data_IF_561445448166
#
_entry.id   IF_561445448166
#
_cell.length_a   1.000
_cell.length_b   1.000
_cell.length_c   1.000
_cell.angle_alpha   90.00
_cell.angle_beta   90.00
_cell.angle_gamma   90.00
#
_symmetry.space_group_name_H-M   'P 1'
#
loop_
_entity.id
_entity.type
_entity.pdbx_description
1 polymer ?
#
# COMPACT_ATOMS: atom_id res chain seq x y z
N UNK A 1 2.99 -13.99 19.62
CA UNK A 1 3.71 -14.37 19.05
C UNK A 1 5.38 -14.15 19.66
N UNK A 2 5.34 -15.29 20.43
CA UNK A 2 6.93 -15.52 20.69
C UNK A 2 8.19 -16.05 19.96
N UNK A 3 8.83 -14.91 19.28
CA UNK A 3 10.10 -15.64 18.89
C UNK A 3 10.67 -16.09 20.07
N UNK A 4 10.97 -17.64 20.01
CA UNK A 4 12.19 -17.64 20.91
C UNK A 4 13.94 -17.16 20.04
N UNK A 5 14.00 -16.20 20.62
CA UNK A 5 15.45 -15.44 20.73
C UNK A 5 16.99 -15.95 21.02
N UNK A 6 17.47 -16.31 19.81
CA UNK A 6 18.68 -16.26 19.36
C UNK A 6 19.26 -15.10 19.14
N UNK A 7 20.26 -14.27 19.39
CA UNK A 7 20.64 -13.06 19.51
C UNK A 7 21.19 -12.36 18.56
N UNK A 8 20.75 -12.94 17.40
CA UNK A 8 21.12 -12.07 16.62
C UNK A 8 20.49 -12.54 14.86
N UNK A 9 20.02 -13.39 14.54
CA UNK A 9 19.19 -13.75 13.46
C UNK A 9 17.39 -13.82 13.71
N UNK A 10 16.64 -13.26 12.99
CA UNK A 10 15.41 -13.19 12.89
C UNK A 10 14.95 -14.57 12.36
N UNK A 11 14.41 -15.50 12.93
CA UNK A 11 14.25 -16.78 11.88
C UNK A 11 12.52 -17.39 11.92
N UNK A 12 12.47 -17.63 11.11
CA UNK A 12 10.72 -17.85 11.24
C UNK A 12 10.92 -19.78 10.47
N UNK A 13 10.61 -20.24 11.88
CA UNK A 13 10.27 -22.17 11.79
C UNK A 13 9.04 -22.49 11.25
N UNK A 14 9.42 -23.24 10.05
CA UNK A 14 8.33 -24.03 9.78
C UNK A 14 7.27 -24.31 10.95
N UNK A 15 7.55 -25.00 11.84
CA UNK A 15 6.83 -25.39 13.38
C UNK A 15 6.26 -24.29 13.61
N UNK A 16 6.61 -22.44 13.85
CA UNK A 16 5.87 -22.00 14.38
C UNK A 16 5.07 -21.30 13.26
N UNK A 17 4.84 -21.85 12.06
CA UNK A 17 4.16 -21.60 10.84
C UNK A 17 2.32 -22.12 10.77
N UNK A 18 3.25 -23.58 10.99
CA UNK A 18 2.04 -24.93 11.36
C UNK A 18 1.42 -24.50 12.50
N UNK A 19 1.80 -24.04 13.52
CA UNK A 19 1.06 -23.43 14.64
C UNK A 19 0.35 -22.33 14.22
N UNK A 20 0.04 -21.25 13.56
CA UNK A 20 -0.63 -20.03 13.39
C UNK A 20 -2.10 -21.19 13.21
N UNK A 21 -2.97 -20.39 13.71
CA UNK A 21 -4.27 -20.61 13.81
C UNK A 21 -5.19 -19.50 13.13
N UNK A 22 -5.22 -20.09 11.65
CA UNK A 22 -6.10 -19.17 10.99
C UNK A 22 -7.69 -18.87 11.34
N UNK A 23 -8.32 -17.72 11.53
CA UNK A 23 -9.70 -17.94 11.28
C UNK A 23 -10.30 -17.56 9.87
N UNK A 24 -11.14 -18.45 9.26
CA UNK A 24 -11.60 -18.25 7.75
C UNK A 24 -13.34 -18.33 7.79
N UNK A 25 -13.33 -17.91 7.06
CA UNK A 25 -15.54 -18.10 6.86
C UNK A 25 -15.20 -19.63 6.08
N UNK A 26 -15.97 -20.58 6.74
CA UNK A 26 -16.67 -22.12 6.07
C UNK A 26 -16.66 -22.09 4.74
N UNK A 27 -17.82 -21.29 4.21
CA UNK A 27 -18.28 -21.71 2.81
C UNK A 27 -17.13 -20.29 2.02
N UNK A 28 -17.03 -21.33 0.89
CA UNK A 28 -16.14 -21.57 -0.03
C UNK A 28 -16.67 -19.87 -0.92
N UNK A 29 -17.76 -19.49 -0.90
CA UNK A 29 -18.16 -18.58 -1.81
C UNK A 29 -18.20 -17.24 -0.79
N UNK A 30 -18.49 -17.03 0.50
CA UNK A 30 -18.08 -15.82 1.15
C UNK A 30 -16.58 -16.00 1.18
N UNK A 31 -15.99 -17.05 1.30
CA UNK A 31 -14.61 -16.48 1.33
C UNK A 31 -14.31 -15.62 -0.33
N UNK A 32 -14.46 -16.09 -1.27
CA UNK A 32 -14.68 -15.16 -2.90
C UNK A 32 -15.49 -14.28 -2.34
N UNK A 33 -16.50 -13.85 -1.78
CA UNK A 33 -17.06 -12.48 -1.89
C UNK A 33 -16.47 -11.47 -1.37
N UNK A 34 -15.86 -12.45 0.00
CA UNK A 34 -15.03 -11.23 0.60
C UNK A 34 -13.43 -10.72 0.10
N UNK A 35 -13.46 -11.66 -0.75
CA UNK A 35 -11.60 -11.47 -1.71
C UNK A 35 -11.93 -10.59 -2.78
N UNK A 36 -13.21 -10.20 -3.40
CA UNK A 36 -13.74 -9.57 -4.30
C UNK A 36 -13.91 -8.39 -3.97
N UNK A 37 -14.29 -8.17 -3.25
CA UNK A 37 -14.40 -6.72 -2.22
C UNK A 37 -13.34 -6.10 -1.60
N UNK A 38 -12.27 -6.92 -1.02
CA UNK A 38 -11.18 -6.53 -0.86
C UNK A 38 -9.70 -6.35 -2.05
N UNK A 39 -10.53 -6.70 -3.12
CA UNK A 39 -9.22 -6.63 -4.06
C UNK A 39 -9.92 -5.18 -4.96
N UNK A 40 -11.61 -5.13 -4.83
CA UNK A 40 -11.86 -3.83 -5.41
C UNK A 40 -11.13 -2.78 -4.68
N UNK A 41 -11.79 -2.47 -3.61
CA UNK A 41 -11.21 -1.76 -2.57
C UNK A 41 -9.71 -1.39 -2.58
N UNK A 42 -8.67 -2.95 -2.67
CA UNK A 42 -7.13 -2.17 -3.29
C UNK A 42 -7.07 -1.34 -4.46
N UNK A 43 -8.15 -1.77 -5.66
CA UNK A 43 -7.86 -1.17 -6.52
C UNK A 43 -8.19 0.32 -7.01
N UNK A 44 -9.32 0.92 -5.90
CA UNK A 44 -9.54 2.25 -5.84
C UNK A 44 -8.68 2.58 -5.32
N UNK A 45 -7.87 2.08 -4.03
CA UNK A 45 -7.13 3.06 -3.49
C UNK A 45 -5.83 2.55 -3.52
N UNK A 46 -5.29 1.68 -4.50
CA UNK A 46 -3.98 2.32 -5.53
C UNK A 46 -3.93 3.43 -6.65
N UNK A 47 -5.47 3.63 -7.45
CA UNK A 47 -5.76 4.21 -8.40
C UNK A 47 -5.64 5.45 -7.75
N UNK A 48 -6.42 5.81 -6.28
CA UNK A 48 -6.55 6.66 -5.86
C UNK A 48 -5.03 7.35 -5.61
N UNK A 49 -4.13 6.85 -5.08
CA UNK A 49 -2.78 7.05 -4.54
C UNK A 49 -1.98 7.79 -5.93
N UNK A 50 -2.59 7.15 -6.74
CA UNK A 50 -1.54 7.26 -8.28
C UNK A 50 -2.19 8.08 -9.01
N UNK A 51 -3.40 8.70 -8.42
CA UNK A 51 -4.30 10.26 -8.81
C UNK A 51 -3.29 11.63 -7.93
N UNK A 52 -3.47 10.98 -6.36
CA UNK A 52 -2.97 11.82 -5.79
C UNK A 52 -1.13 12.34 -5.87
N UNK A 53 -0.68 11.16 -6.22
CA UNK A 53 0.79 11.07 -6.72
C UNK A 53 0.93 12.29 -7.73
N UNK A 54 -0.01 11.94 -9.28
CA UNK A 54 0.37 12.77 -9.80
C UNK A 54 -0.15 14.24 -9.98
N UNK A 55 -0.94 14.64 -9.15
CA UNK A 55 -1.51 16.04 -8.46
C UNK A 55 -0.12 16.69 -8.14
N UNK A 56 0.68 16.18 -6.85
CA UNK A 56 1.73 16.54 -6.63
C UNK A 56 2.82 17.25 -6.99
N UNK A 57 2.87 16.26 -8.52
CA UNK A 57 4.07 16.15 -9.08
C UNK A 57 3.86 17.34 -10.03
N UNK A 58 2.38 17.43 -10.24
CA UNK A 58 1.95 18.97 -11.28
C UNK A 58 1.88 20.26 -10.34
N UNK A 59 1.72 20.43 -9.37
CA UNK A 59 2.05 20.89 -8.73
C UNK A 59 3.48 21.72 -8.19
N UNK A 60 4.08 20.82 -7.89
CA UNK A 60 5.63 20.95 -8.08
C UNK A 60 5.91 21.74 -9.60
N UNK A 61 5.78 20.86 -10.56
CA UNK A 61 5.84 21.38 -12.14
C UNK A 61 4.90 23.04 -12.01
N UNK A 62 3.93 23.34 -11.66
CA UNK A 62 3.88 24.25 -12.22
C UNK A 62 4.27 25.62 -11.08
N UNK A 63 4.02 25.48 -9.96
CA UNK A 63 5.06 26.50 -9.07
C UNK A 63 6.46 26.96 -9.97
N UNK A 64 7.36 25.93 -10.25
CA UNK A 64 8.23 25.98 -11.09
C UNK A 64 8.36 26.56 -12.15
N UNK A 65 7.60 26.86 -13.25
CA UNK A 65 6.65 27.55 -14.44
C UNK A 65 6.51 28.52 -13.65
N UNK A 66 5.73 29.10 -12.92
CA UNK A 66 5.45 30.18 -12.46
C UNK A 66 6.48 31.38 -12.19
N UNK A 67 7.24 30.52 -11.46
CA UNK A 67 9.08 30.96 -10.78
C UNK A 67 9.62 31.57 -11.94
N UNK A 68 9.82 30.69 -13.03
CA UNK A 68 10.47 31.34 -14.03
C UNK A 68 9.80 32.33 -14.68
N UNK A 69 9.00 32.00 -14.94
CA UNK A 69 8.15 33.42 -15.85
C UNK A 69 8.23 34.78 -15.16
N UNK A 70 8.19 34.52 -13.86
CA UNK A 70 8.21 35.75 -13.12
C UNK A 70 9.37 36.04 -12.95
N UNK A 71 10.64 35.43 -12.72
CA UNK A 71 12.18 35.71 -13.23
C UNK A 71 12.56 36.55 -14.86
N UNK A 72 11.92 35.73 -16.09
CA UNK A 72 12.04 36.07 -16.93
C UNK A 72 11.18 37.33 -17.15
N UNK A 73 10.53 37.90 -16.18
CA UNK A 73 9.68 38.61 -16.69
C UNK A 73 8.18 39.36 -17.39
N UNK A 74 7.90 37.88 -17.89
CA UNK A 74 6.72 37.58 -18.68
C UNK A 74 5.86 37.18 -17.71
N UNK A 75 5.34 38.00 -16.81
CA UNK A 75 4.08 37.82 -15.97
C UNK A 75 3.97 39.58 -15.80
#
# INVERSE_FOLDING_TARGET
>A
WDSTKGATISRLYNDNLKQIKIAFPKSLSEQKSIVAKLDALSAETKKLEAIYKQKLANLEELKKSILQRAFAGEL
#
